data_IF_283522654865
#
_entry.id   IF_283522654865
#
_cell.length_a   1.000
_cell.length_b   1.000
_cell.length_c   1.000
_cell.angle_alpha   90.00
_cell.angle_beta   90.00
_cell.angle_gamma   90.00
#
_symmetry.space_group_name_H-M   'P 1'
#
loop_
_entity.id
_entity.type
_entity.pdbx_description
1 polymer ?
#
# COMPACT_ATOMS: atom_id res chain seq x y z
N UNK A 1 16.26 -7.93 -11.77
CA UNK A 1 15.24 -7.97 -11.82
C UNK A 1 14.23 -6.82 -11.69
N UNK A 2 13.15 -6.98 -13.29
CA UNK A 2 12.38 -5.83 -13.78
C UNK A 2 11.39 -5.98 -12.91
N UNK A 3 10.84 -4.94 -13.18
CA UNK A 3 9.35 -4.48 -12.46
C UNK A 3 8.25 -5.37 -12.56
N UNK A 4 8.46 -6.40 -13.58
CA UNK A 4 6.95 -7.81 -13.86
C UNK A 4 6.94 -8.63 -12.70
N UNK A 5 8.68 -8.80 -12.82
CA UNK A 5 9.28 -10.13 -11.58
C UNK A 5 9.16 -9.83 -10.40
N UNK A 6 9.18 -8.18 -9.91
CA UNK A 6 8.82 -7.60 -8.47
C UNK A 6 7.54 -8.09 -7.99
N UNK A 7 6.34 -7.58 -8.97
CA UNK A 7 5.31 -7.26 -8.99
C UNK A 7 4.83 -8.97 -8.91
N UNK A 8 5.26 -10.09 -9.53
CA UNK A 8 5.05 -11.25 -9.66
C UNK A 8 5.22 -12.15 -8.09
N UNK A 9 6.54 -11.45 -7.58
CA UNK A 9 6.85 -12.21 -6.19
C UNK A 9 6.28 -11.83 -5.16
N UNK A 10 5.66 -10.16 -5.22
CA UNK A 10 4.73 -9.58 -4.39
C UNK A 10 3.20 -10.62 -4.20
N UNK A 11 2.76 -11.09 -5.08
CA UNK A 11 1.48 -11.68 -5.76
C UNK A 11 1.29 -13.05 -5.45
N UNK A 12 3.27 -13.83 -5.52
CA UNK A 12 2.78 -14.98 -5.07
C UNK A 12 3.50 -15.23 -3.28
N UNK A 13 3.96 -14.34 -3.26
CA UNK A 13 4.64 -14.48 -1.75
C UNK A 13 3.41 -14.26 -0.75
N UNK A 14 3.84 -15.96 0.11
CA UNK A 14 2.81 -16.24 1.04
C UNK A 14 2.38 -14.89 2.37
N UNK A 15 3.64 -14.47 2.36
CA UNK A 15 3.93 -13.30 3.67
C UNK A 15 3.47 -11.77 2.98
N UNK A 16 3.07 -11.43 1.97
CA UNK A 16 2.26 -10.43 1.16
C UNK A 16 1.03 -10.17 1.72
N UNK A 17 0.32 -9.44 2.63
CA UNK A 17 -0.87 -9.32 2.81
C UNK A 17 -1.80 -9.42 1.58
N UNK A 18 -3.18 -10.51 2.07
CA UNK A 18 -4.36 -10.14 1.26
C UNK A 18 -4.73 -8.87 0.36
N UNK A 19 -4.94 -7.83 1.18
CA UNK A 19 -4.94 -6.52 0.72
C UNK A 19 -3.95 -6.39 -0.37
N UNK A 20 -2.93 -6.01 -0.22
CA UNK A 20 -1.30 -5.45 -0.81
C UNK A 20 -1.41 -6.76 -2.40
N UNK A 21 -1.79 -7.58 -2.26
CA UNK A 21 -2.06 -8.35 -3.49
C UNK A 21 -3.44 -8.42 -3.83
N UNK A 22 -4.24 -7.38 -3.15
CA UNK A 22 -5.80 -7.29 -4.13
C UNK A 22 -5.74 -6.04 -4.52
N UNK A 23 -4.77 -4.64 -3.56
CA UNK A 23 -4.84 -3.80 -4.34
C UNK A 23 -3.88 -3.81 -5.84
N UNK A 24 -2.82 -4.41 -5.16
CA UNK A 24 -2.23 -4.50 -6.65
C UNK A 24 -2.50 -5.18 -7.90
N UNK A 25 -3.39 -6.42 -7.68
CA UNK A 25 -3.84 -6.50 -8.91
C UNK A 25 -5.06 -5.44 -9.92
N UNK A 26 -5.78 -4.63 -8.86
CA UNK A 26 -6.40 -3.44 -9.18
C UNK A 26 -5.72 -2.28 -9.84
N UNK A 27 -4.64 -2.22 -9.59
CA UNK A 27 -3.82 -1.39 -9.93
C UNK A 27 -3.29 -1.69 -11.48
N UNK A 28 -3.20 -2.93 -11.54
CA UNK A 28 -2.57 -3.50 -12.87
C UNK A 28 -3.46 -3.33 -13.72
N UNK A 29 -5.21 -3.37 -13.61
CA UNK A 29 -5.49 -2.46 -14.24
C UNK A 29 -5.77 -1.33 -15.37
N UNK A 30 -4.96 -0.57 -14.50
CA UNK A 30 -5.61 0.63 -14.77
C UNK A 30 -4.28 1.24 -15.44
N UNK A 31 -4.46 2.33 -16.08
CA UNK A 31 -3.19 3.44 -16.84
C UNK A 31 -2.24 3.88 -16.01
N UNK A 32 -0.72 3.37 -16.31
CA UNK A 32 0.39 3.19 -15.76
C UNK A 32 0.35 4.56 -14.46
N UNK A 33 -0.16 5.52 -15.73
CA UNK A 33 -0.22 7.08 -14.66
C UNK A 33 -1.04 6.58 -13.61
N UNK A 34 -2.30 6.75 -14.02
CA UNK A 34 -3.46 6.72 -13.07
C UNK A 34 -3.26 5.79 -11.64
N UNK A 35 -2.75 4.64 -11.91
CA UNK A 35 -2.13 4.02 -11.28
C UNK A 35 -1.26 4.42 -10.36
N UNK A 36 -0.13 4.68 -10.52
CA UNK A 36 0.82 5.53 -9.67
C UNK A 36 0.16 6.41 -8.40
N UNK A 37 -0.53 7.39 -9.29
CA UNK A 37 -1.35 8.40 -8.66
C UNK A 37 -2.21 7.72 -7.54
N UNK A 38 -2.76 6.95 -7.61
CA UNK A 38 -3.94 6.40 -6.58
C UNK A 38 -3.15 5.40 -5.93
N UNK A 39 -1.50 5.01 -6.06
CA UNK A 39 -0.97 4.25 -5.00
C UNK A 39 -0.61 5.32 -4.34
N UNK A 40 0.19 6.57 -4.78
CA UNK A 40 0.77 7.15 -3.91
C UNK A 40 -0.52 8.25 -2.82
N UNK A 41 -1.32 8.46 -3.62
CA UNK A 41 -2.62 9.28 -2.86
C UNK A 41 -3.03 8.01 -1.21
N UNK A 42 -2.86 6.73 -1.66
CA UNK A 42 -2.91 6.14 -0.35
C UNK A 42 -2.04 5.46 0.15
N UNK A 43 -0.83 5.76 -0.04
CA UNK A 43 0.32 6.07 1.03
C UNK A 43 0.58 6.79 1.71
N UNK A 44 -0.34 8.53 1.59
CA UNK A 44 -0.41 9.34 2.00
C UNK A 44 -1.53 9.45 3.35
N UNK A 45 -2.53 8.86 2.72
CA UNK A 45 -3.94 8.86 4.28
C UNK A 45 -3.65 7.44 4.73
N UNK A 46 -2.87 6.80 4.59
CA UNK A 46 -2.64 5.37 5.34
C UNK A 46 -1.53 5.97 6.04
N UNK A 47 -0.05 6.57 5.71
CA UNK A 47 0.51 7.28 6.69
C UNK A 47 0.18 8.43 7.58
N UNK A 48 -0.71 9.25 6.99
CA UNK A 48 -1.45 9.91 7.92
C UNK A 48 -2.02 9.70 9.14
N UNK A 49 -3.28 8.57 8.52
CA UNK A 49 -3.92 7.46 9.63
C UNK A 49 -3.42 7.06 10.74
N UNK A 50 -2.02 6.52 9.96
CA UNK A 50 -1.44 5.83 11.44
C UNK A 50 -0.57 7.03 12.30
N UNK A 51 -0.21 7.87 11.64
CA UNK A 51 0.97 9.25 12.38
C UNK A 51 -0.36 9.50 13.96
N UNK A 52 -1.74 9.64 13.17
CA UNK A 52 -3.15 10.57 14.07
C UNK A 52 -3.12 8.77 15.51
N UNK A 53 -3.39 7.89 15.34
CA UNK A 53 -3.35 6.78 15.93
C UNK A 53 -2.24 6.67 16.67
N UNK A 54 -1.38 6.60 16.32
CA UNK A 54 0.02 6.72 17.22
C UNK A 54 0.18 7.43 18.19
N UNK A 55 0.20 9.14 17.52
CA UNK A 55 0.05 10.40 18.23
C UNK A 55 -1.10 10.45 19.80
N UNK A 56 -2.20 9.85 19.49
CA UNK A 56 -3.39 9.54 20.03
C UNK A 56 -2.86 8.34 21.50
N UNK A 57 -2.74 7.44 20.91
CA UNK A 57 -2.09 6.70 21.99
C UNK A 57 -0.89 6.95 22.56
N UNK A 58 0.43 8.04 22.33
CA UNK A 58 0.66 8.74 23.19
C UNK A 58 0.33 9.59 24.39
N UNK A 59 -0.69 10.70 23.85
CA UNK A 59 -1.49 11.22 24.80
C UNK A 59 -2.01 10.63 25.79
N UNK A 60 -2.86 9.65 25.45
CA UNK A 60 -3.54 9.06 26.26
C UNK A 60 -2.40 8.07 27.43
N UNK A 61 -1.49 7.93 27.49
CA UNK A 61 -0.68 7.67 28.18
C UNK A 61 0.28 8.97 29.62
N UNK A 62 -0.10 10.25 28.88
CA UNK A 62 0.31 10.84 30.15
C UNK A 62 -0.64 11.37 31.07
#
# INVERSE_FOLDING_TARGET
MNTAEKIQQLLDSPSTSYWLKSALRALLERDALDAASDAEVLAEVMGARRNEILSQAQSGRA
#
